data_IF_867336697197
#
_entry.id   IF_867336697197
#
_cell.length_a   1.000
_cell.length_b   1.000
_cell.length_c   1.000
_cell.angle_alpha   90.00
_cell.angle_beta   90.00
_cell.angle_gamma   90.00
#
_symmetry.space_group_name_H-M   'P 1'
#
loop_
_entity.id
_entity.type
_entity.pdbx_description
1 polymer ?
#
# COMPACT_ATOMS: atom_id res chain seq x y z
N UNK A 1 37.18 -39.76 48.59
CA UNK A 1 37.93 -38.32 48.12
C UNK A 1 37.28 -37.64 46.50
N UNK A 2 36.36 -38.03 46.96
CA UNK A 2 35.60 -36.68 44.91
C UNK A 2 35.20 -35.04 45.89
N UNK A 3 36.00 -34.49 46.37
CA UNK A 3 35.87 -32.93 46.75
C UNK A 3 36.12 -31.95 45.20
N UNK A 4 35.60 -32.61 43.94
CA UNK A 4 35.84 -31.40 42.82
C UNK A 4 34.76 -31.16 41.81
N UNK A 5 34.10 -31.95 42.22
CA UNK A 5 32.47 -31.23 41.27
C UNK A 5 31.66 -30.42 42.50
N UNK A 6 32.09 -29.97 43.56
CA UNK A 6 30.82 -29.27 44.20
C UNK A 6 31.74 -27.77 43.84
N UNK A 7 33.03 -27.29 43.58
CA UNK A 7 33.65 -26.07 43.44
C UNK A 7 32.85 -25.65 41.72
N UNK A 8 32.90 -26.38 40.43
CA UNK A 8 32.34 -25.98 39.27
C UNK A 8 31.09 -25.15 39.18
N UNK A 9 30.39 -25.41 40.10
CA UNK A 9 29.07 -24.71 39.94
C UNK A 9 29.11 -23.81 40.69
N UNK A 10 30.12 -23.42 41.79
CA UNK A 10 29.94 -21.64 42.67
C UNK A 10 30.83 -20.89 41.66
N UNK A 11 31.92 -21.54 40.97
CA UNK A 11 32.34 -20.23 39.88
C UNK A 11 31.72 -19.96 38.87
N UNK A 12 30.53 -20.86 38.03
CA UNK A 12 30.09 -20.04 37.21
C UNK A 12 28.73 -19.37 37.53
N UNK A 13 28.30 -19.48 39.25
CA UNK A 13 27.16 -18.65 39.53
C UNK A 13 27.86 -17.50 40.16
N UNK A 14 28.81 -17.68 40.76
CA UNK A 14 29.70 -16.04 41.38
C UNK A 14 29.86 -15.13 40.35
N UNK A 15 30.66 -15.78 38.76
CA UNK A 15 30.87 -14.93 37.45
C UNK A 15 29.89 -14.33 37.07
N UNK A 16 28.51 -14.87 36.96
CA UNK A 16 26.97 -14.39 37.16
C UNK A 16 27.25 -13.19 37.75
N UNK A 17 27.41 -13.45 39.07
CA UNK A 17 27.12 -12.26 39.71
C UNK A 17 27.70 -11.33 39.74
N UNK A 18 28.94 -11.06 39.31
CA UNK A 18 29.61 -9.85 39.51
C UNK A 18 29.65 -9.42 37.64
N UNK A 19 29.06 -9.91 36.83
CA UNK A 19 28.39 -9.42 35.25
C UNK A 19 27.29 -9.12 35.76
N UNK A 20 26.52 -8.72 37.05
CA UNK A 20 25.35 -8.29 37.15
C UNK A 20 24.79 -7.20 36.78
N UNK A 21 25.79 -5.82 36.95
CA UNK A 21 25.98 -4.68 36.34
C UNK A 21 26.07 -4.53 35.02
N UNK A 22 26.87 -5.62 34.23
CA UNK A 22 27.04 -5.63 32.73
C UNK A 22 25.67 -6.11 32.15
N UNK A 23 25.04 -6.60 32.46
CA UNK A 23 23.67 -7.05 32.26
C UNK A 23 22.49 -6.10 32.61
N UNK A 24 22.80 -5.46 33.56
CA UNK A 24 21.49 -4.57 33.86
C UNK A 24 21.73 -3.32 33.02
N UNK A 25 23.17 -2.70 32.75
CA UNK A 25 23.35 -2.10 31.45
C UNK A 25 23.35 -2.34 30.26
N UNK A 26 23.13 -2.97 29.81
CA UNK A 26 22.92 -3.96 28.39
C UNK A 26 21.26 -3.61 28.40
N UNK A 27 20.53 -4.12 29.45
CA UNK A 27 19.19 -4.32 29.89
C UNK A 27 18.93 -2.37 29.70
N UNK A 28 19.03 -1.53 29.88
CA UNK A 28 18.91 -0.88 30.09
C UNK A 28 19.34 -0.01 28.71
N UNK A 29 19.80 -0.63 28.04
CA UNK A 29 21.02 0.13 26.73
C UNK A 29 20.00 -0.08 25.20
N UNK A 30 19.06 -1.30 25.97
CA UNK A 30 18.04 -1.76 24.46
C UNK A 30 16.92 -1.28 25.17
N UNK A 31 16.12 -0.73 26.55
CA UNK A 31 15.33 -0.36 26.66
C UNK A 31 15.56 1.29 26.17
N UNK A 32 16.76 1.75 26.56
CA UNK A 32 16.91 3.66 25.90
C UNK A 32 16.93 3.92 24.31
N UNK A 33 17.26 2.45 23.82
CA UNK A 33 17.50 2.01 22.33
C UNK A 33 16.06 1.90 21.85
N UNK A 34 15.15 1.62 22.21
CA UNK A 34 13.41 0.80 22.28
C UNK A 34 12.41 1.90 22.15
N UNK A 35 13.02 2.84 23.08
CA UNK A 35 11.74 4.23 23.62
C UNK A 35 11.68 5.26 22.22
N UNK A 36 12.50 4.93 21.42
CA UNK A 36 12.26 6.37 20.04
C UNK A 36 10.41 5.72 19.34
N UNK A 37 9.56 6.75 20.15
CA UNK A 37 8.31 6.66 19.16
C UNK A 37 8.74 7.29 17.99
N UNK A 38 9.25 6.64 17.12
CA UNK A 38 8.90 7.06 15.73
C UNK A 38 7.65 6.67 15.26
N UNK A 39 7.29 7.74 15.39
CA UNK A 39 5.29 7.83 14.41
C UNK A 39 5.11 6.89 12.91
N UNK A 40 5.87 5.46 13.71
CA UNK A 40 5.86 4.89 12.11
C UNK A 40 4.47 4.37 12.11
N UNK A 41 3.95 4.41 10.56
CA UNK A 41 2.89 3.92 10.23
C UNK A 41 1.96 5.51 10.46
N UNK A 42 2.10 6.43 10.70
CA UNK A 42 1.74 7.69 9.72
C UNK A 42 1.43 7.83 8.64
N UNK A 43 0.52 8.38 7.78
CA UNK A 43 0.31 9.20 6.64
C UNK A 43 0.98 9.70 6.84
N UNK A 44 1.93 10.27 6.38
CA UNK A 44 2.53 11.99 5.62
C UNK A 44 1.72 12.22 5.22
N UNK A 45 1.32 13.75 5.72
CA UNK A 45 1.00 14.97 5.42
C UNK A 45 1.65 15.76 4.51
N UNK A 46 1.50 16.12 3.74
CA UNK A 46 2.04 16.97 2.60
C UNK A 46 2.07 18.66 3.17
N UNK A 47 3.07 19.12 3.53
CA UNK A 47 3.31 20.67 3.89
C UNK A 47 2.70 21.41 2.90
N UNK A 48 2.59 21.30 1.87
CA UNK A 48 1.37 22.27 0.90
C UNK A 48 0.39 21.25 -0.13
N UNK A 49 -0.27 22.22 -0.63
CA UNK A 49 -1.30 21.57 -1.75
C UNK A 49 -0.25 21.14 -2.70
N UNK A 50 -1.22 19.88 -2.90
CA UNK A 50 0.06 19.37 -4.23
C UNK A 50 -1.05 19.95 -5.23
N UNK A 51 -0.11 20.32 -6.41
CA UNK A 51 -0.49 20.53 -7.70
C UNK A 51 -0.93 19.59 -8.47
N UNK A 52 -2.17 20.15 -9.29
CA UNK A 52 -3.05 19.56 -10.33
C UNK A 52 -2.33 19.45 -11.02
N UNK A 53 -2.05 17.94 -11.95
CA UNK A 53 -1.13 17.78 -13.31
C UNK A 53 -2.01 17.33 -14.30
N UNK A 54 -2.00 17.86 -15.64
CA UNK A 54 -2.61 17.58 -16.45
C UNK A 54 -2.11 16.00 -16.65
N UNK A 55 -3.19 15.04 -16.88
CA UNK A 55 -2.63 13.82 -17.57
C UNK A 55 -2.82 13.21 -18.73
N UNK A 56 -3.68 14.40 -19.35
CA UNK A 56 -4.18 14.11 -20.80
C UNK A 56 -3.05 13.67 -21.80
N UNK A 57 -1.90 14.23 -21.63
CA UNK A 57 -0.50 13.51 -23.06
C UNK A 57 -0.20 12.49 -22.00
N UNK A 58 -0.15 11.70 -21.10
CA UNK A 58 0.71 10.59 -19.87
C UNK A 58 0.86 9.52 -21.10
N UNK A 59 2.01 9.62 -22.38
CA UNK A 59 2.35 8.35 -22.56
C UNK A 59 2.23 6.87 -22.21
N UNK A 60 0.95 6.26 -21.91
CA UNK A 60 1.00 5.06 -20.98
C UNK A 60 -0.35 4.45 -20.95
N UNK A 61 -1.29 5.32 -20.62
CA UNK A 61 -2.84 5.30 -20.68
C UNK A 61 -3.75 5.98 -21.92
N UNK A 62 -2.98 5.43 -23.17
CA UNK A 62 -3.64 5.47 -23.95
C UNK A 62 -5.13 4.84 -24.17
N UNK A 63 -6.10 5.61 -24.14
CA UNK A 63 -7.25 4.95 -23.57
C UNK A 63 -8.28 4.33 -24.76
N UNK A 64 -8.19 5.21 -26.00
CA UNK A 64 -8.54 4.10 -27.13
C UNK A 64 -7.75 3.05 -27.64
N UNK A 65 -6.77 2.80 -27.34
CA UNK A 65 -6.27 1.82 -27.53
C UNK A 65 -6.21 0.54 -26.39
N UNK A 66 -6.51 1.36 -25.14
CA UNK A 66 -7.14 -0.06 -24.19
C UNK A 66 -8.48 -0.55 -24.56
N UNK A 67 -9.13 0.64 -25.28
CA UNK A 67 -10.56 -0.19 -25.17
C UNK A 67 -11.05 -0.59 -26.57
N UNK A 68 -9.97 -0.13 -27.34
CA UNK A 68 -9.46 -1.40 -28.57
C UNK A 68 -9.70 -2.98 -28.08
N UNK A 69 -7.86 -2.59 -27.40
CA UNK A 69 -7.78 -4.09 -27.16
C UNK A 69 -8.69 -4.54 -26.39
N UNK A 70 -9.73 -4.26 -25.29
CA UNK A 70 -10.26 -5.34 -24.49
C UNK A 70 -11.94 -5.16 -25.28
N UNK A 71 -12.44 -4.27 -26.50
CA UNK A 71 -13.12 -4.84 -27.26
C UNK A 71 -13.07 -5.93 -28.07
N UNK A 72 -11.64 -6.18 -28.83
CA UNK A 72 -10.97 -6.95 -29.51
C UNK A 72 -10.93 -8.63 -28.41
N UNK A 73 -10.46 -8.26 -27.47
CA UNK A 73 -10.51 -9.19 -26.43
C UNK A 73 -11.96 -10.03 -25.66
N UNK A 74 -13.04 -9.40 -25.63
CA UNK A 74 -14.12 -9.65 -25.70
C UNK A 74 -14.77 -10.17 -27.05
N UNK A 75 -14.68 -10.04 -27.98
CA UNK A 75 -15.11 -10.24 -28.98
C UNK A 75 -14.91 -11.57 -29.46
N UNK A 76 -13.24 -12.14 -28.98
CA UNK A 76 -12.67 -13.96 -29.13
C UNK A 76 -13.05 -14.17 -28.30
N UNK A 77 -13.41 -14.06 -26.62
CA UNK A 77 -14.22 -13.81 -25.75
C UNK A 77 -15.80 -14.96 -25.99
N UNK A 78 -16.77 -13.95 -26.71
CA UNK A 78 -17.64 -14.30 -27.21
C UNK A 78 -17.69 -15.61 -28.25
N UNK A 79 -16.27 -15.62 -29.15
CA UNK A 79 -16.14 -16.77 -29.99
C UNK A 79 -16.68 -16.49 -31.71
N UNK A 80 -16.96 -14.74 -31.76
CA UNK A 80 -17.58 -14.13 -32.97
C UNK A 80 -15.99 -13.41 -33.48
N UNK A 81 -16.27 -13.89 -35.01
CA UNK A 81 -14.92 -13.32 -35.71
C UNK A 81 -15.15 -11.83 -35.39
N UNK A 82 -13.79 -11.03 -34.86
CA UNK A 82 -14.08 -9.72 -34.67
C UNK A 82 -13.53 -8.79 -36.15
N UNK A 83 -15.05 -8.49 -36.40
CA UNK A 83 -14.57 -7.78 -36.69
C UNK A 83 -15.03 -5.73 -36.50
N UNK A 84 -14.88 -5.27 -37.29
CA UNK A 84 -14.64 -3.93 -36.77
C UNK A 84 -15.95 -3.26 -36.31
N UNK A 85 -17.05 -3.54 -37.39
CA UNK A 85 -18.24 -3.30 -36.36
C UNK A 85 -18.62 -3.53 -35.06
N UNK A 86 -18.20 -5.09 -34.96
CA UNK A 86 -18.71 -5.56 -33.30
C UNK A 86 -17.30 -4.71 -32.35
N UNK A 87 -16.08 -4.84 -32.83
CA UNK A 87 -14.92 -3.95 -31.66
C UNK A 87 -15.52 -2.64 -31.57
N UNK A 88 -15.93 -1.93 -32.84
CA UNK A 88 -16.85 -0.16 -32.77
C UNK A 88 -18.31 -0.33 -31.81
N UNK A 89 -19.02 -1.22 -31.99
CA UNK A 89 -20.33 -1.30 -30.51
C UNK A 89 -20.04 -1.43 -30.00
N UNK A 90 -18.18 -2.11 -29.51
CA UNK A 90 -17.65 -2.50 -28.24
C UNK A 90 -17.70 -1.70 -27.43
N UNK A 91 -16.56 -0.66 -28.47
CA UNK A 91 -16.13 0.82 -27.61
C UNK A 91 -16.68 1.61 -27.39
N UNK A 92 -18.22 1.86 -27.77
CA UNK A 92 -18.99 2.74 -27.70
C UNK A 92 -20.37 2.77 -26.54
N UNK A 93 -20.71 1.14 -26.25
CA UNK A 93 -20.95 1.40 -25.59
C UNK A 93 -19.54 0.72 -24.16
N UNK A 94 -18.65 1.14 -23.95
CA UNK A 94 -17.48 1.52 -23.07
C UNK A 94 -17.74 3.24 -22.72
N UNK A 95 -17.86 3.79 -23.86
CA UNK A 95 -17.93 4.98 -23.86
C UNK A 95 -18.48 5.66 -23.45
N UNK A 96 -19.91 4.96 -23.18
CA UNK A 96 -21.30 5.41 -22.64
C UNK A 96 -21.35 4.80 -21.30
N UNK A 97 -20.95 4.37 -20.80
CA UNK A 97 -20.95 3.40 -19.35
C UNK A 97 -20.07 4.38 -18.66
N UNK A 98 -19.04 5.14 -19.47
CA UNK A 98 -18.23 5.86 -18.78
C UNK A 98 -18.79 7.64 -18.75
N UNK A 99 -19.49 7.51 -19.53
CA UNK A 99 -20.18 9.14 -19.35
C UNK A 99 -21.64 8.69 -18.53
N UNK A 100 -22.42 7.28 -18.30
CA UNK A 100 -23.04 7.54 -17.29
C UNK A 100 -23.02 7.51 -15.90
N UNK A 101 -21.18 7.18 -15.86
CA UNK A 101 -20.79 6.65 -14.25
C UNK A 101 -20.24 8.04 -14.32
N UNK A 102 -19.77 8.75 -14.86
CA UNK A 102 -19.00 10.41 -14.76
C UNK A 102 -20.59 10.83 -14.49
N UNK A 103 -21.70 11.14 -15.15
CA UNK A 103 -23.26 11.70 -14.76
C UNK A 103 -23.43 11.69 -13.15
N UNK A 104 -23.29 10.10 -13.04
CA UNK A 104 -24.24 9.79 -11.50
C UNK A 104 -23.00 10.30 -10.18
N UNK A 105 -22.06 10.05 -10.72
CA UNK A 105 -20.79 10.47 -9.65
C UNK A 105 -20.25 12.00 -9.15
N UNK A 106 -21.20 13.07 -10.53
CA UNK A 106 -21.41 14.40 -10.05
C UNK A 106 -22.74 14.57 -9.16
N UNK A 107 -23.83 13.57 -9.76
CA UNK A 107 -24.82 13.67 -8.54
C UNK A 107 -24.33 13.65 -7.36
N UNK A 108 -23.46 12.71 -6.97
CA UNK A 108 -23.25 12.19 -5.26
C UNK A 108 -22.51 13.51 -5.07
N UNK A 109 -21.66 13.92 -5.84
CA UNK A 109 -20.78 14.98 -5.58
C UNK A 109 -21.23 16.52 -4.94
N UNK A 110 -22.29 16.57 -5.92
CA UNK A 110 -23.41 17.72 -5.88
C UNK A 110 -24.01 17.60 -4.69
N UNK A 111 -24.68 16.35 -3.99
CA UNK A 111 -25.53 16.26 -3.24
C UNK A 111 -24.43 16.18 -1.43
N UNK A 112 -23.09 15.96 -1.60
CA UNK A 112 -22.48 16.05 -0.62
C UNK A 112 -22.10 16.99 -0.16
N UNK A 113 -21.78 17.77 -1.43
CA UNK A 113 -21.50 19.54 -1.18
C UNK A 113 -22.59 20.40 -0.75
N UNK A 114 -23.87 19.94 -0.90
CA UNK A 114 -24.96 20.58 -0.14
C UNK A 114 -25.35 20.37 1.30
N UNK A 115 -24.80 19.07 1.88
CA UNK A 115 -25.25 18.81 3.33
C UNK A 115 -24.30 18.94 4.11
N UNK A 116 -23.31 20.17 3.33
CA UNK A 116 -21.88 20.58 3.93
C UNK A 116 -21.53 21.96 4.29
N UNK A 117 -22.75 22.90 4.12
CA UNK A 117 -22.74 23.96 4.58
C UNK A 117 -24.27 24.56 5.45
#
# INVERSE_FOLDING_TARGET
KSSRDSNLRKTELDSIAEDGDALHGAIELVEAGSNKDYDTGQRTRPSRPIPTVDRSERLGEDRELMDRFRAEEQARRTGEEASEEIIEGLIDKRKKKRTELADELSGLDDLIDSDGN
#
